data_IF_268530652684
#
_entry.id   IF_268530652684
#
_cell.length_a   1.000
_cell.length_b   1.000
_cell.length_c   1.000
_cell.angle_alpha   90.00
_cell.angle_beta   90.00
_cell.angle_gamma   90.00
#
_symmetry.space_group_name_H-M   'P 1'
#
loop_
_entity.id
_entity.type
_entity.pdbx_description
1 polymer ?
#
# COMPACT_ATOMS: atom_id res chain seq x y z
N UNK A 1 5.20 -8.81 0.94
CA UNK A 1 3.90 -8.51 0.16
C UNK A 1 4.11 -8.52 -1.05
N UNK A 2 5.05 -8.75 -1.73
CA UNK A 2 5.27 -9.00 -3.14
C UNK A 2 4.05 -10.14 -3.72
N UNK A 3 3.89 -11.28 -2.78
CA UNK A 3 2.73 -12.32 -3.48
C UNK A 3 1.55 -11.59 -3.11
N UNK A 4 1.39 -11.00 -2.38
CA UNK A 4 -0.27 -10.61 -1.95
C UNK A 4 -0.78 -9.45 -3.81
N UNK A 5 0.81 -8.94 -3.78
CA UNK A 5 0.48 -7.86 -5.04
C UNK A 5 0.23 -8.46 -6.30
N UNK A 6 0.93 -10.01 -6.41
CA UNK A 6 1.02 -10.26 -8.23
C UNK A 6 -0.70 -10.68 -7.53
N UNK A 7 -1.51 -11.43 -6.90
CA UNK A 7 -2.44 -11.99 -7.03
C UNK A 7 -3.34 -10.50 -6.95
N UNK A 8 -3.17 -9.61 -6.78
CA UNK A 8 -4.03 -8.47 -6.82
C UNK A 8 -4.12 -8.06 -8.06
N UNK A 9 -3.02 -7.95 -8.63
CA UNK A 9 -2.52 -7.62 -10.33
C UNK A 9 -3.11 -8.81 -10.95
N UNK A 10 -3.16 -10.29 -10.65
CA UNK A 10 -3.90 -11.26 -11.73
C UNK A 10 -5.28 -10.90 -11.47
N UNK A 11 -6.26 -10.31 -10.49
CA UNK A 11 -7.53 -9.99 -9.94
C UNK A 11 -7.73 -9.01 -10.93
N UNK A 12 -7.32 -7.81 -11.05
CA UNK A 12 -7.23 -6.91 -11.92
C UNK A 12 -7.38 -6.73 -13.64
N UNK A 13 -6.61 -8.14 -13.55
CA UNK A 13 -5.93 -8.25 -15.38
C UNK A 13 -7.27 -8.73 -15.75
N UNK A 14 -7.88 -9.72 -14.94
CA UNK A 14 -9.47 -10.91 -15.93
C UNK A 14 -10.48 -9.88 -15.29
N UNK A 15 -10.45 -8.39 -14.73
CA UNK A 15 -11.51 -7.47 -14.79
C UNK A 15 -11.39 -6.50 -15.93
N UNK A 16 -10.88 -6.23 -16.52
CA UNK A 16 -11.62 -5.44 -17.01
C UNK A 16 -10.38 -5.14 -18.36
N UNK A 17 -10.94 -4.17 -19.78
CA UNK A 17 -9.73 -4.00 -20.88
C UNK A 17 -8.75 -2.80 -19.91
N UNK A 18 -7.43 -3.28 -20.21
CA UNK A 18 -6.24 -2.49 -20.11
C UNK A 18 -6.65 -1.18 -20.31
N UNK A 19 -7.09 -0.38 -19.95
CA UNK A 19 -7.25 1.42 -20.21
C UNK A 19 -5.87 1.72 -20.97
N UNK A 20 -5.90 2.09 -22.01
CA UNK A 20 -4.96 2.74 -22.41
C UNK A 20 -3.72 3.93 -21.94
N UNK A 21 -3.65 3.23 -20.85
CA UNK A 21 -2.75 4.52 -20.41
C UNK A 21 -1.36 5.29 -21.12
N UNK A 22 -1.27 4.42 -22.15
CA UNK A 22 -0.27 4.88 -23.07
C UNK A 22 0.18 6.06 -23.23
N UNK A 23 -1.11 7.30 -23.03
CA UNK A 23 -0.70 8.77 -23.59
C UNK A 23 -0.86 9.22 -22.67
N UNK A 24 -0.34 9.26 -21.22
CA UNK A 24 0.10 9.61 -19.98
C UNK A 24 1.22 9.89 -20.57
N UNK A 25 1.66 11.51 -20.62
CA UNK A 25 2.84 11.93 -20.91
C UNK A 25 3.21 12.10 -19.80
N UNK A 26 4.30 11.47 -20.17
CA UNK A 26 5.33 11.08 -19.33
C UNK A 26 6.19 12.34 -18.53
N UNK A 27 5.62 13.33 -18.70
CA UNK A 27 5.86 14.63 -17.59
C UNK A 27 5.33 14.37 -16.35
N UNK A 28 6.05 14.38 -15.36
CA UNK A 28 5.80 14.00 -14.07
C UNK A 28 6.72 15.07 -13.60
N UNK A 29 6.27 16.02 -13.54
CA UNK A 29 6.67 17.29 -12.38
C UNK A 29 6.36 16.75 -11.31
N UNK A 30 7.59 16.87 -10.37
CA UNK A 30 7.55 16.28 -8.92
C UNK A 30 6.56 17.21 -8.50
N UNK A 31 6.26 18.05 -8.76
CA UNK A 31 5.35 18.83 -7.60
C UNK A 31 3.91 18.62 -8.30
N UNK A 32 3.24 17.69 -8.42
CA UNK A 32 2.09 17.63 -8.39
C UNK A 32 1.08 17.61 -7.40
N UNK A 33 0.12 18.65 -7.00
CA UNK A 33 -0.39 18.57 -6.03
C UNK A 33 -1.60 17.56 -6.07
N UNK A 34 -1.81 16.62 -4.98
CA UNK A 34 -2.38 15.56 -4.57
C UNK A 34 -4.23 16.16 -4.88
N UNK A 35 -4.88 15.23 -6.08
CA UNK A 35 -6.42 15.86 -6.05
C UNK A 35 -7.37 15.14 -5.09
N UNK A 36 -8.22 16.21 -4.93
CA UNK A 36 -9.47 15.61 -4.18
C UNK A 36 -9.17 15.51 -2.39
N UNK A 37 -7.59 15.71 -2.29
CA UNK A 37 -7.51 16.49 -0.86
C UNK A 37 -8.24 17.73 -0.51
N UNK A 38 -8.98 17.23 1.00
CA UNK A 38 -9.90 18.77 1.35
C UNK A 38 -8.75 19.82 2.29
N UNK A 39 -9.06 20.45 2.11
CA UNK A 39 -8.74 21.89 2.70
C UNK A 39 -8.02 22.01 3.89
N UNK A 40 -8.47 21.35 4.76
CA UNK A 40 -8.28 21.19 5.98
C UNK A 40 -7.14 19.87 6.59
N UNK A 41 -7.46 19.16 5.30
CA UNK A 41 -6.05 17.75 5.69
C UNK A 41 -5.22 17.79 6.07
N UNK A 42 -4.11 17.40 6.91
CA UNK A 42 -2.97 17.70 7.36
C UNK A 42 -2.35 16.14 6.62
N UNK A 43 -1.49 16.66 5.24
CA UNK A 43 -0.71 15.36 4.57
C UNK A 43 0.49 15.12 5.31
N UNK A 44 0.86 16.25 6.02
CA UNK A 44 2.61 15.90 6.34
C UNK A 44 1.74 14.64 7.69
N UNK A 45 1.05 14.96 8.72
CA UNK A 45 0.87 14.31 9.55
C UNK A 45 0.31 12.43 8.81
N UNK A 46 -0.42 12.47 7.97
CA UNK A 46 -0.76 11.49 7.25
C UNK A 46 0.08 11.04 6.71
N UNK A 47 0.85 11.51 5.91
CA UNK A 47 1.94 10.66 5.39
C UNK A 47 3.16 10.35 6.45
N UNK A 48 3.37 10.82 7.49
CA UNK A 48 4.48 10.17 8.39
C UNK A 48 3.56 8.79 9.25
N UNK A 49 2.16 8.93 9.26
CA UNK A 49 1.68 7.62 9.97
C UNK A 49 1.47 6.46 9.13
N UNK A 50 1.38 6.94 7.69
CA UNK A 50 1.27 6.33 6.34
C UNK A 50 2.95 5.31 6.50
N UNK A 51 4.01 6.43 6.77
CA UNK A 51 5.16 5.30 7.18
C UNK A 51 5.15 4.46 7.96
N UNK A 52 4.42 5.19 9.32
CA UNK A 52 4.56 4.10 10.31
C UNK A 52 3.90 2.54 9.81
N UNK A 53 2.65 2.64 9.47
CA UNK A 53 2.15 1.60 8.86
C UNK A 53 2.79 0.45 7.81
N UNK A 54 3.31 1.41 7.16
CA UNK A 54 4.20 1.09 6.08
C UNK A 54 5.30 0.02 6.75
N UNK A 55 6.19 -0.06 7.61
CA UNK A 55 7.25 -0.42 8.45
C UNK A 55 6.52 -1.50 9.06
N UNK A 56 5.26 -1.15 9.72
CA UNK A 56 4.43 -1.70 11.14
C UNK A 56 4.04 -3.40 10.41
N UNK A 57 3.21 -2.84 9.30
CA UNK A 57 2.71 -4.25 8.47
C UNK A 57 3.80 -4.68 7.62
N UNK A 58 4.91 -4.38 6.92
CA UNK A 58 5.85 -5.24 6.77
C UNK A 58 5.83 -6.02 7.71
N UNK A 59 6.50 -5.77 9.16
CA UNK A 59 7.23 -6.38 10.21
C UNK A 59 6.28 -7.62 10.54
N UNK A 60 4.87 -7.27 10.34
CA UNK A 60 3.78 -7.91 10.74
C UNK A 60 3.53 -8.86 9.76
N UNK A 61 4.05 -9.15 8.71
CA UNK A 61 3.86 -9.85 7.56
C UNK A 61 5.46 -10.69 7.51
N UNK A 62 6.57 -10.22 7.73
CA UNK A 62 7.79 -10.97 8.15
C UNK A 62 7.36 -11.80 8.69
N UNK A 63 6.53 -11.85 10.58
CA UNK A 63 6.22 -12.33 11.64
C UNK A 63 5.21 -13.49 11.32
N UNK A 64 4.23 -13.18 10.21
CA UNK A 64 3.01 -13.82 10.01
C UNK A 64 1.95 -13.36 11.56
N UNK A 65 2.66 -12.04 12.37
CA UNK A 65 0.99 -11.77 12.64
C UNK A 65 -0.12 -11.38 12.65
N UNK A 66 -0.85 -12.26 12.23
CA UNK A 66 -2.31 -11.75 11.61
C UNK A 66 -3.03 -11.37 12.67
N UNK A 67 -3.27 -11.27 13.60
CA UNK A 67 -3.96 -10.06 14.90
C UNK A 67 -3.56 -9.13 14.56
N UNK A 68 -2.37 -8.06 13.98
CA UNK A 68 -1.58 -6.38 13.62
C UNK A 68 -2.11 -6.79 12.47
N UNK A 69 -1.77 -7.66 11.12
CA UNK A 69 -2.22 -7.29 9.92
C UNK A 69 -3.80 -7.05 10.16
N UNK A 70 -5.01 -7.78 10.78
CA UNK A 70 -5.79 -7.40 11.01
C UNK A 70 -6.62 -5.98 11.16
N UNK A 71 -6.31 -5.84 12.16
CA UNK A 71 -5.96 -4.15 12.73
C UNK A 71 -6.20 -3.25 11.49
N UNK A 72 -4.94 -3.59 10.41
CA UNK A 72 -4.76 -2.42 9.25
C UNK A 72 -4.91 -2.84 8.12
N UNK A 73 -6.16 -3.65 7.82
CA UNK A 73 -6.24 -3.90 6.73
C UNK A 73 -8.17 -4.08 6.39
N UNK A 74 -8.36 -4.02 5.34
CA UNK A 74 -9.96 -4.28 4.95
C UNK A 74 -10.24 -5.78 4.97
N UNK A 75 -11.26 -6.69 5.57
CA UNK A 75 -11.47 -7.84 5.51
C UNK A 75 -10.66 -8.50 4.29
N UNK A 76 -11.46 -8.09 2.90
CA UNK A 76 -10.87 -8.30 1.51
C UNK A 76 -9.25 -8.33 2.12
N UNK A 77 -8.49 -7.48 1.92
CA UNK A 77 -7.17 -7.32 2.15
C UNK A 77 -6.81 -8.53 3.17
N UNK A 78 -6.99 -8.20 3.81
CA UNK A 78 -6.67 -9.69 5.20
C UNK A 78 -6.90 -10.82 4.76
N UNK A 79 -8.01 -11.10 3.86
CA UNK A 79 -8.23 -12.45 3.16
C UNK A 79 -7.12 -12.72 2.58
N UNK A 80 -6.45 -12.12 1.69
CA UNK A 80 -5.46 -12.46 0.51
C UNK A 80 -4.07 -12.18 1.11
N UNK A 81 -3.50 -11.69 2.33
CA UNK A 81 -2.63 -11.41 3.04
C UNK A 81 -2.57 -13.05 3.72
N UNK A 82 -3.57 -13.19 4.94
CA UNK A 82 -4.36 -14.34 5.01
C UNK A 82 -3.49 -15.79 4.01
N UNK A 83 -3.79 -15.99 2.87
CA UNK A 83 -3.53 -17.03 2.33
C UNK A 83 -2.32 -16.71 1.81
N UNK A 84 -1.51 -15.90 1.63
CA UNK A 84 -0.29 -15.61 1.26
C UNK A 84 0.50 -16.17 2.23
N UNK A 85 0.48 -15.66 3.44
CA UNK A 85 0.95 -16.42 4.60
C UNK A 85 0.81 -17.90 4.54
N UNK A 86 -0.41 -18.42 4.53
CA UNK A 86 -0.43 -20.07 4.36
C UNK A 86 0.27 -20.44 3.40
N UNK A 87 0.60 -20.35 2.34
CA UNK A 87 1.32 -20.93 0.71
C UNK A 87 2.21 -20.63 1.53
N UNK A 88 3.02 -19.63 2.77
CA UNK A 88 4.44 -19.36 2.96
C UNK A 88 4.73 -20.61 3.79
N UNK A 89 3.77 -20.92 4.58
CA UNK A 89 3.94 -21.80 5.51
C UNK A 89 4.82 -21.38 6.49
N UNK A 90 5.61 -22.02 7.34
CA UNK A 90 6.43 -22.04 8.01
C UNK A 90 8.07 -21.08 7.59
N UNK A 91 7.68 -20.88 6.30
CA UNK A 91 9.91 -20.36 5.99
C UNK A 91 9.30 -18.78 6.48
N UNK A 92 10.64 -18.32 6.90
CA UNK A 92 10.58 -17.14 7.28
C UNK A 92 10.94 -16.25 6.55
N UNK A 93 10.31 -15.16 6.43
CA UNK A 93 10.19 -13.76 5.60
C UNK A 93 11.31 -12.69 6.68
N UNK A 94 12.02 -12.05 5.90
CA UNK A 94 12.72 -10.96 6.68
C UNK A 94 12.98 -9.92 5.68
N UNK A 95 12.06 -8.88 5.49
CA UNK A 95 12.35 -7.93 5.03
C UNK A 95 12.54 -6.47 5.57
N UNK A 96 13.69 -5.99 5.05
CA UNK A 96 14.35 -4.57 5.56
C UNK A 96 14.21 -3.61 5.08
N UNK A 97 13.03 -2.58 5.67
CA UNK A 97 13.70 -1.45 4.50
C UNK A 97 14.00 -0.34 5.75
N UNK A 98 15.20 -0.80 4.37
CA UNK A 98 16.64 0.24 4.53
C UNK A 98 15.73 2.16 4.17
N UNK A 99 15.06 2.47 3.39
CA UNK A 99 14.67 3.88 3.42
C UNK A 99 13.13 3.48 2.66
N UNK A 100 12.14 4.57 3.01
CA UNK A 100 10.66 4.55 2.18
C UNK A 100 10.31 6.16 2.45
N UNK A 101 10.15 6.34 1.48
CA UNK A 101 9.39 8.20 1.07
C UNK A 101 7.88 7.77 0.70
N UNK A 102 7.18 8.58 1.31
CA UNK A 102 5.56 8.56 0.89
C UNK A 102 5.18 9.53 0.17
N UNK A 103 4.62 9.98 -0.57
CA UNK A 103 3.94 11.06 -1.15
C UNK A 103 2.28 10.45 -1.61
N UNK A 104 1.30 11.29 -0.92
CA UNK A 104 -0.03 11.76 -1.31
C UNK A 104 -0.59 11.88 -2.59
N UNK A 105 -1.30 10.95 -3.48
CA UNK A 105 -1.53 11.41 -4.53
C UNK A 105 -2.61 11.97 -4.87
N UNK A 106 -4.03 11.46 -3.78
CA UNK A 106 -5.08 11.76 -4.25
C UNK A 106 -5.56 11.08 -2.68
N UNK A 107 -6.97 11.78 -2.84
CA UNK A 107 -8.27 11.00 -1.76
C UNK A 107 -9.74 11.36 -2.87
N UNK A 108 -10.37 10.15 -2.47
CA UNK A 108 -11.38 10.17 -3.36
C UNK A 108 -12.10 10.23 -1.81
N UNK A 109 -13.25 11.23 -2.14
CA UNK A 109 -14.99 11.16 -0.99
C UNK A 109 -15.60 10.02 -1.77
N UNK A 110 -16.10 9.24 -0.83
CA UNK A 110 -17.55 8.00 -1.25
C UNK A 110 -18.08 8.79 -0.08
N UNK A 111 -20.12 8.26 -0.44
CA UNK A 111 -20.54 8.57 0.56
C UNK A 111 -20.54 8.03 2.28
N UNK A 112 -19.66 6.90 1.81
CA UNK A 112 -19.01 5.82 3.40
C UNK A 112 -18.38 5.76 3.80
N UNK A 113 -16.71 6.41 2.75
CA UNK A 113 -15.50 6.23 3.19
C UNK A 113 -14.70 7.16 2.42
N UNK A 114 -13.81 7.45 2.61
CA UNK A 114 -12.34 8.49 2.12
C UNK A 114 -11.70 6.94 1.68
N UNK A 115 -11.27 7.16 0.32
CA UNK A 115 -9.86 6.43 -0.19
C UNK A 115 -8.99 7.19 -0.86
N UNK A 116 -7.74 6.79 -0.15
CA UNK A 116 -6.61 7.61 -0.35
C UNK A 116 -5.19 6.89 -1.45
N UNK A 117 -4.74 7.70 -1.83
CA UNK A 117 -3.75 6.66 -2.74
C UNK A 117 -2.16 7.14 -2.01
N UNK A 118 -1.74 6.51 -1.59
CA UNK A 118 -0.16 6.65 -1.43
C UNK A 118 0.57 5.77 -2.06
N UNK A 119 1.61 6.61 -2.52
CA UNK A 119 2.87 6.01 -3.39
C UNK A 119 4.37 6.16 -2.55
N UNK A 120 4.48 4.96 -1.71
CA UNK A 120 5.98 4.61 -1.24
C UNK A 120 6.79 4.15 -2.22
N UNK A 121 8.20 4.56 -2.33
CA UNK A 121 9.21 4.26 -2.41
C UNK A 121 10.46 4.54 -1.68
N UNK A 122 11.78 3.56 -2.00
CA UNK A 122 12.55 3.37 -1.65
C UNK A 122 13.40 2.20 -1.78
N UNK A 123 14.03 1.38 -0.88
CA UNK A 123 14.76 0.78 -0.80
C UNK A 123 15.13 -0.50 -0.20
N UNK A 124 15.09 -1.12 -0.51
CA UNK A 124 14.59 -2.95 0.83
C UNK A 124 15.70 -4.06 0.37
N UNK A 125 15.53 -4.66 1.87
CA UNK A 125 16.61 -5.60 1.54
C UNK A 125 15.24 -7.14 1.73
N UNK A 126 15.53 -8.23 1.37
CA UNK A 126 14.79 -9.45 1.23
C UNK A 126 15.16 -9.88 2.07
N UNK A 127 16.58 -9.91 1.78
CA UNK A 127 17.36 -11.38 2.66
C UNK A 127 19.00 -10.38 3.35
N UNK A 128 18.93 -11.07 4.24
CA UNK A 128 20.39 -10.22 4.92
C UNK A 128 21.56 -10.11 4.27
N UNK A 129 21.75 -11.37 3.70
CA UNK A 129 22.87 -11.28 2.60
C UNK A 129 22.91 -10.43 0.98
N UNK A 130 21.47 -10.13 0.56
CA UNK A 130 21.41 -9.49 -0.80
C UNK A 130 21.31 -8.27 -0.78
N UNK A 131 21.63 -7.09 -1.72
CA UNK A 131 21.59 -5.83 -1.56
C UNK A 131 20.29 -5.55 -1.52
N UNK A 132 20.59 -4.35 -1.06
CA UNK A 132 19.77 -3.76 -1.20
C UNK A 132 18.52 -3.10 -2.78
N UNK A 133 17.55 -3.01 -2.92
CA UNK A 133 16.77 -3.05 -4.15
C UNK A 133 15.91 -2.09 -4.03
N UNK A 134 15.53 -0.98 -5.00
CA UNK A 134 14.29 0.04 -5.38
C UNK A 134 13.26 -0.76 -5.24
N UNK A 135 11.94 -0.07 -4.59
CA UNK A 135 10.45 -0.37 -4.77
C UNK A 135 9.56 0.81 -4.79
N UNK A 136 8.86 0.53 -5.22
CA UNK A 136 7.98 1.73 -5.71
C UNK A 136 6.42 1.34 -5.39
N UNK A 137 5.56 1.21 -4.92
CA UNK A 137 4.63 1.04 -4.83
C UNK A 137 3.15 1.79 -4.41
N UNK A 138 1.84 1.65 -4.83
CA UNK A 138 0.93 2.42 -4.16
C UNK A 138 -0.10 1.69 -3.41
N UNK A 139 -0.33 2.34 -2.38
CA UNK A 139 -0.95 1.62 -1.36
C UNK A 139 -2.41 2.22 -1.36
N UNK A 140 -3.75 1.74 -1.65
CA UNK A 140 -4.92 2.01 -1.52
C UNK A 140 -5.69 2.19 -0.13
N UNK A 141 -6.06 3.23 0.52
CA UNK A 141 -6.23 3.34 2.47
C UNK A 141 -7.13 3.50 2.28
N UNK A 142 -8.69 3.08 3.19
CA UNK A 142 -9.93 3.60 3.57
C UNK A 142 -10.09 3.84 4.72
N UNK A 143 -10.73 5.08 4.70
CA UNK A 143 -11.05 5.19 5.74
C UNK A 143 -12.70 5.63 6.13
N UNK A 144 -13.58 5.09 7.20
CA UNK A 144 -14.75 5.46 7.44
C UNK A 144 -15.29 7.43 7.22
N UNK A 145 -15.96 7.76 6.21
CA UNK A 145 -16.49 9.05 6.88
C UNK A 145 -16.92 9.36 8.02
N UNK A 146 -17.63 8.23 8.49
CA UNK A 146 -18.10 8.72 10.39
C UNK A 146 -18.29 7.95 11.25
N UNK A 147 -17.80 8.37 12.55
CA UNK A 147 -17.13 7.48 13.10
C UNK A 147 -16.00 7.39 14.05
N UNK A 148 -15.25 6.33 14.47
CA UNK A 148 -13.74 6.35 15.11
C UNK A 148 -13.04 5.64 14.37
N UNK A 149 -13.33 5.21 13.07
CA UNK A 149 -11.91 4.23 12.41
C UNK A 149 -10.94 4.74 11.87
N UNK A 150 -9.82 4.42 11.92
CA UNK A 150 -8.73 4.94 11.54
C UNK A 150 -8.96 4.40 9.62
N UNK A 151 -7.30 4.82 9.17
CA UNK A 151 -7.14 4.07 7.87
C UNK A 151 -6.80 2.70 7.92
N UNK A 152 -7.32 2.26 6.81
CA UNK A 152 -6.49 0.63 6.90
C UNK A 152 -6.52 0.36 5.38
N UNK A 153 -5.72 -0.30 5.22
CA UNK A 153 -5.08 -1.03 3.68
C UNK A 153 -6.09 -1.56 3.27
N UNK A 154 -6.75 -1.07 1.74
CA UNK A 154 -7.47 -1.89 1.10
C UNK A 154 -7.10 -2.48 -0.37
N UNK A 155 -5.61 -2.20 -0.84
CA UNK A 155 -5.13 -2.55 -2.01
C UNK A 155 -3.88 -2.19 -2.26
N UNK A 156 -2.73 -2.52 -2.72
CA UNK A 156 -1.36 -2.32 -3.32
C UNK A 156 -1.56 -2.62 -4.77
N UNK A 157 -0.76 -1.78 -5.43
CA UNK A 157 -0.59 -1.54 -6.88
C UNK A 157 1.05 -1.72 -6.75
N UNK A 158 2.01 -2.44 -7.37
CA UNK A 158 3.30 -2.34 -7.62
C UNK A 158 3.40 -1.77 -8.74
N UNK A 159 4.52 -0.23 -8.61
CA UNK A 159 5.01 0.21 -9.83
C UNK A 159 6.16 -0.39 -10.49
N UNK A 160 6.29 -0.01 -11.51
CA UNK A 160 7.62 -0.54 -12.16
C UNK A 160 8.49 0.79 -12.60
#
# INVERSE_FOLDING_TARGET
LGDVYKRQAQAWSLGGPAAPAANAPAAAPAAQQPWGVPADFDTQAFLRNAKVYFVRLQAAWDAGNLNDIREFTTPEMFAEIKMDLTDRGTVPNKTDVVSVEAELLGIETHPAEYLASVRFSGMIREETSAPAQPFAEVWNLTKPTQGSGGWVLAGIQQLQ
#
